data_IF_846332478870
#
_entry.id   IF_846332478870
#
_cell.length_a   1.000
_cell.length_b   1.000
_cell.length_c   1.000
_cell.angle_alpha   90.00
_cell.angle_beta   90.00
_cell.angle_gamma   90.00
#
_symmetry.space_group_name_H-M   'P 1'
#
loop_
_entity.id
_entity.type
_entity.pdbx_description
1 polymer ?
#
# COMPACT_ATOMS: atom_id res chain seq x y z
N UNK A 1 14.50 -37.55 -45.75
CA UNK A 1 15.07 -37.97 -45.46
C UNK A 1 15.19 -36.88 -44.11
N UNK A 2 15.25 -37.55 -43.05
CA UNK A 2 14.95 -36.71 -41.07
C UNK A 2 16.03 -35.69 -41.20
N UNK A 3 15.40 -34.36 -40.85
CA UNK A 3 16.27 -33.97 -39.72
C UNK A 3 15.39 -33.01 -39.10
N UNK A 4 14.64 -32.70 -38.21
CA UNK A 4 15.57 -32.83 -36.62
C UNK A 4 15.10 -31.40 -35.90
N UNK A 5 14.44 -31.49 -35.09
CA UNK A 5 14.76 -30.03 -34.18
C UNK A 5 13.26 -28.85 -34.12
N UNK A 6 12.86 -29.35 -33.45
CA UNK A 6 12.69 -28.58 -31.99
C UNK A 6 11.77 -29.14 -30.79
N UNK A 7 12.17 -28.87 -29.74
CA UNK A 7 11.58 -29.61 -27.94
C UNK A 7 11.21 -28.74 -27.88
N UNK A 8 9.83 -28.27 -27.84
CA UNK A 8 9.80 -27.66 -25.56
C UNK A 8 8.64 -27.52 -25.69
N UNK A 9 8.23 -28.74 -24.75
CA UNK A 9 6.56 -28.43 -23.51
C UNK A 9 6.52 -27.13 -23.05
N UNK A 10 5.46 -26.35 -23.34
CA UNK A 10 5.28 -25.79 -22.03
C UNK A 10 3.37 -26.02 -21.97
N UNK A 11 2.38 -26.09 -21.10
CA UNK A 11 1.28 -25.93 -21.14
C UNK A 11 1.13 -24.87 -20.88
N UNK A 12 0.08 -23.76 -21.44
CA UNK A 12 -0.57 -22.26 -21.37
C UNK A 12 -1.20 -22.59 -19.77
N UNK A 13 -0.76 -23.38 -18.54
CA UNK A 13 -1.37 -22.67 -17.75
C UNK A 13 -1.54 -20.76 -17.79
N UNK A 14 -2.40 -20.47 -18.33
CA UNK A 14 -3.17 -19.35 -18.18
C UNK A 14 -3.87 -19.60 -16.43
N UNK A 15 -2.61 -18.54 -15.98
CA UNK A 15 -3.28 -18.30 -14.39
C UNK A 15 -4.17 -17.87 -13.87
N UNK A 16 -4.70 -18.76 -13.60
CA UNK A 16 -5.88 -18.50 -12.87
C UNK A 16 -5.93 -18.16 -11.51
N UNK A 17 -4.81 -16.70 -11.09
CA UNK A 17 -4.63 -16.42 -9.86
C UNK A 17 -5.36 -14.77 -10.04
N UNK A 18 -6.76 -15.14 -10.25
CA UNK A 18 -7.40 -14.54 -9.83
C UNK A 18 -8.77 -14.42 -8.55
N UNK A 19 -8.53 -14.02 -7.55
CA UNK A 19 -9.37 -13.69 -6.22
C UNK A 19 -9.84 -14.74 -5.60
N UNK A 20 -8.85 -15.07 -4.62
CA UNK A 20 -9.16 -15.57 -2.93
C UNK A 20 -10.46 -14.69 -2.26
N UNK A 21 -11.57 -15.10 -2.33
CA UNK A 21 -12.72 -15.15 -1.31
C UNK A 21 -12.13 -15.00 0.00
N UNK A 22 -11.52 -13.88 0.22
CA UNK A 22 -11.91 -13.69 1.73
C UNK A 22 -12.47 -12.24 2.38
N UNK A 23 -14.03 -12.58 2.42
CA UNK A 23 -14.51 -11.52 3.16
C UNK A 23 -14.50 -11.17 4.42
N UNK A 24 -13.20 -10.94 4.58
CA UNK A 24 -12.59 -10.10 6.10
C UNK A 24 -13.41 -8.78 5.81
N UNK A 25 -14.28 -8.55 7.21
CA UNK A 25 -14.69 -7.43 7.46
C UNK A 25 -13.63 -6.32 7.24
N UNK A 26 -14.07 -5.04 6.88
CA UNK A 26 -13.10 -3.73 6.04
C UNK A 26 -12.42 -3.33 7.12
N UNK A 27 -11.08 -4.04 7.45
CA UNK A 27 -10.35 -3.76 8.76
C UNK A 27 -9.33 -3.04 8.04
N UNK A 28 -8.80 -2.08 6.76
CA UNK A 28 -7.65 -2.17 5.99
C UNK A 28 -7.39 -0.52 6.22
N UNK A 29 -6.38 0.27 5.56
CA UNK A 29 -5.92 1.07 5.51
C UNK A 29 -6.43 1.89 5.05
N UNK A 30 -7.41 3.21 5.66
CA UNK A 30 -8.09 4.02 5.32
C UNK A 30 -7.20 5.26 3.99
N UNK A 31 -6.01 4.74 4.63
CA UNK A 31 -5.10 6.21 3.24
C UNK A 31 -5.13 5.47 1.88
N UNK A 32 -4.95 4.11 1.56
CA UNK A 32 -4.61 3.23 0.13
C UNK A 32 -5.79 3.21 0.40
N UNK A 33 -7.01 3.19 0.59
CA UNK A 33 -8.48 2.74 0.09
C UNK A 33 -8.84 4.30 -0.52
N UNK A 34 -7.96 5.51 0.06
CA UNK A 34 -8.53 6.54 -0.60
C UNK A 34 -7.67 7.03 -1.90
N UNK A 35 -6.65 6.65 -2.24
CA UNK A 35 -5.34 6.69 -2.91
C UNK A 35 -5.72 5.67 -3.89
N UNK A 36 -7.08 4.65 -4.05
CA UNK A 36 -7.85 3.37 -4.71
C UNK A 36 -6.57 2.68 -4.93
N UNK A 37 -6.08 2.22 -4.25
CA UNK A 37 -4.76 1.09 -3.93
C UNK A 37 -6.16 -0.17 -4.00
N UNK A 38 -5.33 -1.55 -4.63
CA UNK A 38 -6.15 -2.71 -4.50
C UNK A 38 -6.37 -3.28 -3.10
N UNK A 39 -7.64 -3.66 -3.63
CA UNK A 39 -7.84 -4.51 -1.66
C UNK A 39 -6.95 -5.58 -1.15
N UNK A 40 -6.71 -5.91 -1.91
CA UNK A 40 -5.58 -7.80 -1.75
C UNK A 40 -4.14 -6.79 -1.29
N UNK A 41 -4.40 -4.69 -1.42
CA UNK A 41 -2.89 -4.11 -0.75
C UNK A 41 -3.73 -3.63 0.72
N UNK A 42 -4.54 -2.63 0.67
CA UNK A 42 -5.05 -1.96 1.41
C UNK A 42 -5.71 -2.97 2.82
N UNK A 43 -5.70 -3.97 2.36
CA UNK A 43 -6.31 -4.87 3.47
C UNK A 43 -5.03 -5.79 4.35
N UNK A 44 -4.09 -5.75 4.01
CA UNK A 44 -3.09 -6.40 4.54
C UNK A 44 -2.66 -5.31 5.96
N UNK A 45 -2.75 -3.84 5.92
CA UNK A 45 -1.86 -3.23 7.15
C UNK A 45 -3.63 -2.22 7.26
N UNK A 46 -2.75 -1.45 8.22
CA UNK A 46 -3.84 -0.06 8.70
C UNK A 46 -3.13 1.14 8.34
N UNK A 47 -3.36 1.92 8.81
CA UNK A 47 -3.19 3.13 8.42
C UNK A 47 -2.45 3.70 9.98
N UNK A 48 -3.23 3.56 11.14
CA UNK A 48 -1.83 3.69 12.36
C UNK A 48 -2.66 2.73 13.05
N UNK A 49 -1.67 1.94 14.02
CA UNK A 49 -2.00 1.29 15.21
C UNK A 49 -2.38 1.78 16.38
N UNK A 50 -2.84 1.40 16.98
CA UNK A 50 -3.09 1.15 18.45
C UNK A 50 -2.20 2.36 19.58
N UNK A 51 -1.01 2.42 19.22
CA UNK A 51 0.04 3.09 19.91
C UNK A 51 0.38 4.31 19.29
N UNK A 52 -0.23 4.85 18.23
CA UNK A 52 -0.05 6.25 17.34
C UNK A 52 1.12 5.56 16.24
N UNK A 53 1.68 5.01 16.13
CA UNK A 53 2.19 4.32 14.96
C UNK A 53 1.73 4.30 13.51
N UNK A 54 2.02 4.71 12.35
CA UNK A 54 2.01 4.89 11.24
C UNK A 54 2.89 3.42 10.72
N UNK A 55 1.84 2.74 10.44
CA UNK A 55 2.07 1.64 9.83
C UNK A 55 1.75 1.26 8.11
N UNK A 56 0.96 1.82 7.45
CA UNK A 56 1.10 2.19 6.16
C UNK A 56 2.53 2.28 5.58
N UNK A 57 2.96 1.72 4.68
CA UNK A 57 4.23 1.67 4.35
C UNK A 57 4.59 2.65 3.37
N UNK A 58 3.06 2.94 2.22
CA UNK A 58 3.06 4.06 1.45
C UNK A 58 3.49 5.59 2.66
N UNK A 59 2.63 5.60 3.37
CA UNK A 59 2.71 6.79 4.53
C UNK A 59 3.88 6.65 5.13
N UNK A 60 4.66 5.65 5.61
CA UNK A 60 6.35 5.36 6.22
C UNK A 60 7.52 6.03 5.36
N UNK A 61 6.96 6.00 4.16
CA UNK A 61 8.03 6.13 3.23
C UNK A 61 7.95 7.56 2.78
N UNK A 62 6.85 8.25 2.86
CA UNK A 62 6.63 9.52 2.91
C UNK A 62 7.23 10.54 3.98
N UNK A 63 8.39 11.46 3.50
CA UNK A 63 8.52 12.43 4.29
C UNK A 63 7.76 13.24 4.20
N UNK A 64 7.74 14.22 5.44
CA UNK A 64 6.74 15.30 5.11
C UNK A 64 8.13 16.51 5.19
N UNK A 65 7.57 17.35 3.92
CA UNK A 65 8.76 18.52 3.32
C UNK A 65 8.79 19.72 4.51
N UNK A 66 7.41 19.81 5.22
CA UNK A 66 7.53 21.01 6.22
C UNK A 66 8.26 20.65 7.50
N UNK A 67 8.54 19.41 7.92
CA UNK A 67 9.01 19.41 9.39
C UNK A 67 9.94 18.24 9.09
N UNK A 68 9.68 17.38 8.28
CA UNK A 68 11.55 16.33 8.26
C UNK A 68 10.71 15.03 8.68
N UNK A 69 9.23 15.04 9.19
CA UNK A 69 8.53 13.52 9.85
C UNK A 69 8.64 12.69 9.07
N UNK A 70 8.82 11.62 8.91
CA UNK A 70 9.17 10.38 8.59
C UNK A 70 8.73 8.80 9.20
N UNK A 71 8.77 7.56 8.82
CA UNK A 71 8.85 6.62 9.19
C UNK A 71 7.21 6.80 9.99
N UNK A 72 7.68 6.36 11.45
CA UNK A 72 6.26 5.99 12.55
C UNK A 72 5.49 7.41 13.01
N UNK A 73 6.36 8.20 12.29
CA UNK A 73 5.73 9.76 12.73
C UNK A 73 5.39 10.31 11.21
N UNK A 74 5.34 9.69 9.95
CA UNK A 74 4.93 10.33 8.70
C UNK A 74 4.06 11.00 8.77
N UNK A 75 3.25 11.62 8.18
CA UNK A 75 2.09 12.35 8.32
C UNK A 75 2.13 13.42 7.07
N UNK A 76 0.65 13.60 5.92
CA UNK A 76 0.51 14.30 5.00
C UNK A 76 0.68 15.56 5.61
N UNK A 77 1.11 16.65 4.43
CA UNK A 77 0.75 18.21 4.59
C UNK A 77 0.28 19.01 5.38
N UNK A 78 -1.59 18.21 5.46
CA UNK A 78 -2.05 18.99 6.02
C UNK A 78 -2.22 18.48 7.69
N UNK A 79 -1.52 17.37 7.39
CA UNK A 79 -1.85 17.05 9.10
C UNK A 79 -0.02 16.99 9.90
N UNK A 80 0.55 17.99 9.44
CA UNK A 80 1.49 18.75 9.79
C UNK A 80 1.47 19.70 10.81
N UNK A 81 2.16 19.26 12.33
CA UNK A 81 1.64 19.94 13.43
C UNK A 81 2.30 21.68 13.43
N UNK A 82 3.73 21.72 12.79
CA UNK A 82 4.21 22.67 12.39
C UNK A 82 3.00 23.97 11.19
N UNK A 83 2.35 23.18 10.18
CA UNK A 83 1.27 23.71 9.63
C UNK A 83 0.46 24.02 9.59
N UNK A 84 -0.08 23.59 10.92
CA UNK A 84 -1.52 23.89 11.61
C UNK A 84 -1.48 25.26 12.78
N UNK A 85 0.07 25.63 13.04
CA UNK A 85 0.81 26.61 14.04
C UNK A 85 0.60 27.89 13.38
N UNK A 86 0.70 27.84 11.91
CA UNK A 86 0.86 29.02 11.43
C UNK A 86 -0.55 29.34 10.65
N UNK A 87 -1.97 28.76 11.05
CA UNK A 87 -3.55 28.89 10.95
C UNK A 87 -3.83 29.72 11.92
N UNK A 88 -3.49 29.93 12.69
CA UNK A 88 -3.72 30.75 14.24
C UNK A 88 -3.92 31.84 14.73
N UNK A 89 -3.95 33.04 13.35
CA UNK A 89 -3.92 34.54 13.78
C UNK A 89 -4.83 34.78 13.47
#
# INVERSE_FOLDING_TARGET
MTLGFQNLSLASNSSTTQEDKGFREDRGCVLCKKNCKPKSFYSTHVLKANNGVVICPILREFTCPRCGATGDRAHTLRFCPVARKENHI
#
